data_IF_020963863520
#
_entry.id   IF_020963863520
#
_cell.length_a   1.000
_cell.length_b   1.000
_cell.length_c   1.000
_cell.angle_alpha   90.00
_cell.angle_beta   90.00
_cell.angle_gamma   90.00
#
_symmetry.space_group_name_H-M   'P 1'
#
loop_
_entity.id
_entity.type
_entity.pdbx_description
1 polymer ?
#
# COMPACT_ATOMS: atom_id res chain seq x y z
N UNK A 1 80.63 -8.19 -48.06
CA UNK A 1 80.05 -7.62 -46.56
C UNK A 1 79.32 -6.61 -47.38
N UNK A 2 78.13 -6.48 -47.74
CA UNK A 2 77.02 -5.94 -47.64
C UNK A 2 75.65 -6.37 -47.26
N UNK A 3 75.13 -5.97 -45.90
CA UNK A 3 73.89 -6.57 -45.76
C UNK A 3 72.61 -5.53 -46.50
N UNK A 4 71.71 -6.50 -47.25
CA UNK A 4 70.21 -6.36 -47.64
C UNK A 4 69.55 -6.57 -46.77
N UNK A 5 68.75 -5.46 -46.15
CA UNK A 5 67.74 -5.65 -45.55
C UNK A 5 66.30 -5.83 -46.21
N UNK A 6 65.26 -6.02 -46.59
CA UNK A 6 64.10 -6.72 -47.14
C UNK A 6 62.80 -6.70 -45.95
N UNK A 7 62.41 -4.87 -46.74
CA UNK A 7 61.38 -4.63 -46.10
C UNK A 7 59.85 -5.16 -46.50
N UNK A 8 59.29 -6.10 -45.30
CA UNK A 8 58.08 -6.59 -45.64
C UNK A 8 56.81 -5.42 -45.12
N UNK A 9 56.23 -5.23 -46.27
CA UNK A 9 55.18 -4.07 -45.87
C UNK A 9 53.88 -5.30 -46.00
N UNK A 10 53.76 -4.88 -44.41
CA UNK A 10 52.41 -5.66 -43.75
C UNK A 10 50.86 -4.79 -44.08
N UNK A 11 49.85 -5.65 -45.26
CA UNK A 11 48.82 -4.64 -45.69
C UNK A 11 47.93 -4.83 -44.37
N UNK A 12 47.40 -3.88 -43.51
CA UNK A 12 46.36 -4.09 -42.33
C UNK A 12 45.10 -3.65 -42.89
N UNK A 13 44.32 -4.78 -43.43
CA UNK A 13 42.81 -4.74 -44.15
C UNK A 13 42.11 -4.27 -42.45
N UNK A 14 41.79 -3.36 -42.45
CA UNK A 14 40.23 -3.04 -41.48
C UNK A 14 39.16 -3.44 -41.30
N UNK A 15 39.51 -4.38 -40.96
CA UNK A 15 37.44 -4.89 -40.95
C UNK A 15 36.88 -3.55 -39.79
N UNK A 16 36.27 -2.71 -40.44
CA UNK A 16 34.97 -2.73 -39.54
C UNK A 16 34.08 -3.42 -39.13
N UNK A 17 34.04 -3.60 -38.09
CA UNK A 17 32.52 -4.29 -36.92
C UNK A 17 31.69 -3.14 -36.61
N UNK A 18 30.84 -3.41 -37.32
CA UNK A 18 29.38 -2.31 -36.94
C UNK A 18 28.93 -3.15 -35.97
N UNK A 19 29.19 -3.12 -34.98
CA UNK A 19 28.40 -3.10 -33.79
C UNK A 19 26.85 -2.58 -33.58
N UNK A 20 26.15 -3.37 -34.25
CA UNK A 20 24.79 -3.42 -33.74
C UNK A 20 24.11 -3.27 -32.51
N UNK A 21 24.28 -2.07 -31.90
CA UNK A 21 23.76 -2.06 -30.57
C UNK A 21 22.59 -2.04 -30.75
N UNK A 22 21.92 -3.59 -30.98
CA UNK A 22 20.02 -3.59 -30.06
C UNK A 22 20.01 -2.83 -29.48
N UNK A 23 19.11 -1.39 -29.14
CA UNK A 23 18.29 -0.55 -28.31
C UNK A 23 17.60 -1.73 -27.73
N UNK A 24 17.63 -2.38 -26.94
CA UNK A 24 16.76 -2.92 -25.85
C UNK A 24 15.89 -1.93 -24.97
N UNK A 25 15.15 -0.96 -25.06
CA UNK A 25 14.17 -0.28 -24.56
C UNK A 25 14.65 -0.13 -23.03
N UNK A 26 15.58 0.34 -22.27
CA UNK A 26 15.02 0.33 -21.05
C UNK A 26 13.88 0.78 -20.78
N UNK A 27 12.70 0.01 -20.36
CA UNK A 27 11.34 0.31 -19.72
C UNK A 27 11.78 1.41 -18.63
N UNK A 28 11.06 2.62 -18.53
CA UNK A 28 11.24 3.37 -17.03
C UNK A 28 10.49 2.96 -16.16
N UNK A 29 10.42 3.37 -14.80
CA UNK A 29 9.98 2.86 -13.64
C UNK A 29 7.93 2.97 -14.14
N UNK A 30 7.89 4.30 -15.05
CA UNK A 30 6.50 4.45 -15.51
C UNK A 30 5.84 3.50 -15.91
N UNK A 31 6.48 3.06 -17.22
CA UNK A 31 6.13 2.14 -18.07
C UNK A 31 6.02 1.04 -17.44
N UNK A 32 7.12 0.25 -16.52
CA UNK A 32 6.76 -1.02 -15.75
C UNK A 32 5.49 -0.78 -14.86
N UNK A 33 4.83 0.04 -14.01
CA UNK A 33 3.92 0.38 -13.81
C UNK A 33 2.66 0.49 -14.21
N UNK A 34 2.46 1.69 -15.25
CA UNK A 34 1.56 1.28 -16.55
C UNK A 34 1.47 0.04 -16.60
N UNK A 35 1.88 -0.47 -16.66
CA UNK A 35 1.47 -1.80 -17.56
C UNK A 35 1.43 -3.08 -16.58
N UNK A 36 1.40 -2.94 -15.07
CA UNK A 36 1.15 -3.66 -14.05
C UNK A 36 -0.45 -3.18 -14.06
N UNK A 37 -0.75 -1.79 -14.06
CA UNK A 37 -1.84 -1.18 -13.68
C UNK A 37 -2.93 -1.64 -14.64
N UNK A 38 -2.26 -1.79 -16.37
CA UNK A 38 -3.38 -2.11 -17.61
C UNK A 38 -3.74 -1.35 -18.55
N UNK A 39 -4.37 -1.45 -19.35
CA UNK A 39 -4.30 -0.59 -20.40
C UNK A 39 -5.26 1.08 -20.04
N UNK A 40 -5.00 1.81 -19.99
CA UNK A 40 -6.06 2.99 -19.94
C UNK A 40 -5.42 3.83 -18.43
N UNK A 41 -4.46 3.34 -18.04
CA UNK A 41 -3.80 3.85 -16.74
C UNK A 41 -2.85 4.42 -16.83
N UNK A 42 -2.21 6.20 -16.15
CA UNK A 42 -1.37 6.63 -15.81
C UNK A 42 -0.48 6.86 -14.57
N UNK A 43 0.63 6.70 -14.83
CA UNK A 43 1.28 6.68 -13.13
C UNK A 43 1.11 8.16 -13.25
N UNK A 44 0.20 8.56 -11.49
CA UNK A 44 0.00 9.43 -11.08
C UNK A 44 1.59 9.91 -10.40
N UNK A 45 1.68 9.51 -8.96
CA UNK A 45 2.36 9.30 -7.81
C UNK A 45 2.77 7.66 -7.33
N UNK A 46 3.72 7.56 -7.05
CA UNK A 46 4.49 6.32 -6.61
C UNK A 46 5.42 6.94 -5.02
N UNK A 47 5.54 5.88 -4.37
CA UNK A 47 6.33 5.91 -3.36
C UNK A 47 7.13 4.19 -3.57
N UNK A 48 8.24 4.14 -4.21
CA UNK A 48 9.14 2.50 -4.10
C UNK A 48 9.85 2.55 -2.82
N UNK A 49 9.70 3.08 -2.08
CA UNK A 49 10.55 2.86 -0.73
C UNK A 49 12.39 2.44 -1.10
N UNK A 50 12.53 2.94 -2.26
CA UNK A 50 14.56 2.59 -2.37
C UNK A 50 15.43 3.35 -1.81
N UNK A 51 14.39 4.53 -0.62
CA UNK A 51 15.82 4.87 -0.04
C UNK A 51 16.34 4.06 0.97
N UNK A 52 17.23 5.03 2.45
CA UNK A 52 17.31 4.23 3.74
C UNK A 52 16.45 4.75 5.04
N UNK A 53 16.10 5.77 4.13
CA UNK A 53 14.58 6.51 5.71
C UNK A 53 13.21 6.96 5.19
N UNK A 54 12.53 7.01 5.70
CA UNK A 54 10.55 7.13 5.28
C UNK A 54 11.00 8.26 4.70
N UNK A 55 10.32 8.81 3.61
CA UNK A 55 10.12 10.49 3.19
C UNK A 55 9.43 11.11 4.03
N UNK A 56 9.32 11.56 5.05
CA UNK A 56 8.63 12.45 6.44
C UNK A 56 8.08 13.62 5.79
N UNK A 57 8.33 14.34 4.59
CA UNK A 57 7.40 15.06 3.75
C UNK A 57 5.88 14.40 3.04
N UNK A 58 6.26 13.08 3.04
CA UNK A 58 5.05 12.71 2.71
C UNK A 58 4.12 12.06 4.18
N UNK A 59 5.19 11.06 4.65
CA UNK A 59 4.46 10.22 5.59
C UNK A 59 4.96 10.33 6.88
N UNK A 60 4.03 10.79 7.89
CA UNK A 60 3.78 10.35 9.52
C UNK A 60 3.76 9.42 9.89
N UNK A 61 4.58 8.95 10.99
CA UNK A 61 4.03 8.04 12.12
C UNK A 61 3.35 8.17 12.70
N UNK A 62 2.04 6.57 12.69
CA UNK A 62 1.22 7.14 13.56
C UNK A 62 1.08 6.79 15.09
N UNK A 63 0.38 7.79 15.72
CA UNK A 63 0.55 7.83 17.43
C UNK A 63 -0.42 7.06 18.32
N UNK A 64 -0.44 6.79 19.63
CA UNK A 64 -1.10 6.10 20.22
C UNK A 64 -2.39 7.01 19.86
N UNK A 65 -3.49 6.42 19.90
CA UNK A 65 -4.87 6.63 20.21
C UNK A 65 -5.82 5.67 20.75
N UNK A 66 -6.95 6.30 20.82
CA UNK A 66 -7.94 5.40 21.67
C UNK A 66 -9.36 4.38 20.78
N UNK A 67 -8.82 4.19 19.35
CA UNK A 67 -9.10 3.22 18.80
C UNK A 67 -8.18 2.15 18.91
N UNK A 68 -9.42 0.53 18.65
CA UNK A 68 -8.23 -0.68 18.76
C UNK A 68 -7.15 -0.59 17.99
N UNK A 69 -7.38 -0.11 16.90
CA UNK A 69 -6.08 -0.14 15.72
C UNK A 69 -4.97 0.42 16.43
N UNK A 70 -4.92 1.71 16.90
CA UNK A 70 -4.23 2.81 17.38
C UNK A 70 -3.41 2.67 19.00
N UNK A 71 -4.16 2.39 19.45
CA UNK A 71 -4.31 2.00 20.93
C UNK A 71 -2.77 1.79 21.50
N UNK A 72 -1.89 0.98 20.37
CA UNK A 72 -0.41 0.02 20.95
C UNK A 72 0.46 0.50 19.53
N UNK A 73 0.10 1.87 19.20
CA UNK A 73 1.36 2.62 18.17
C UNK A 73 2.22 3.34 18.98
N UNK A 74 3.45 3.46 18.39
CA UNK A 74 4.28 4.21 19.02
C UNK A 74 4.58 4.87 17.94
N UNK A 75 5.43 6.36 17.82
CA UNK A 75 6.38 6.96 16.48
C UNK A 75 7.85 6.55 16.49
N UNK A 76 8.14 5.58 17.36
CA UNK A 76 9.81 4.81 17.21
C UNK A 76 9.93 4.66 15.77
N UNK A 77 11.37 4.87 15.92
CA UNK A 77 12.07 4.99 14.30
C UNK A 77 12.20 3.38 13.98
N UNK A 78 12.33 2.52 15.22
CA UNK A 78 12.83 0.93 15.02
C UNK A 78 11.13 0.03 14.65
N UNK A 79 10.03 0.81 14.63
CA UNK A 79 8.82 0.12 14.22
C UNK A 79 8.17 0.17 13.09
N UNK A 80 8.58 1.23 12.23
CA UNK A 80 8.73 1.51 10.97
C UNK A 80 9.58 2.28 10.23
N UNK A 81 10.37 1.88 9.23
CA UNK A 81 11.86 2.16 8.91
C UNK A 81 12.19 1.38 7.11
N UNK A 82 12.54 2.17 6.39
CA UNK A 82 13.02 1.88 5.57
C UNK A 82 14.63 0.71 5.51
N UNK A 83 14.30 -0.04 4.45
CA UNK A 83 15.79 -0.70 4.26
C UNK A 83 15.27 -2.01 3.25
N UNK A 84 16.18 -2.52 2.28
CA UNK A 84 16.35 -3.44 1.41
C UNK A 84 15.38 -3.42 0.46
N UNK A 85 14.92 -1.95 0.03
CA UNK A 85 13.87 -1.45 -1.41
C UNK A 85 12.50 -1.67 -0.63
N UNK A 86 12.30 -1.27 0.44
CA UNK A 86 10.90 -1.62 1.59
C UNK A 86 10.84 -0.98 2.39
N UNK A 87 9.44 -0.54 2.80
CA UNK A 87 8.72 0.05 4.35
C UNK A 87 8.56 -1.43 4.95
N UNK A 88 9.54 -1.56 6.01
CA UNK A 88 9.29 -2.40 7.22
C UNK A 88 8.50 -1.83 8.28
N UNK A 89 7.02 -2.73 8.85
CA UNK A 89 5.91 -2.05 9.77
C UNK A 89 6.25 -3.21 10.88
N UNK A 90 6.26 -3.09 12.47
CA UNK A 90 6.40 -4.04 13.01
C UNK A 90 5.66 -3.88 14.29
N UNK A 91 5.29 -5.01 14.87
CA UNK A 91 4.65 -5.48 16.21
C UNK A 91 5.79 -6.23 16.89
N UNK A 92 6.36 -5.45 18.27
CA UNK A 92 7.32 -5.78 19.08
C UNK A 92 6.53 -5.71 20.57
N UNK A 93 7.90 -6.97 21.34
CA UNK A 93 7.08 -7.09 22.48
C UNK A 93 7.78 -5.39 23.21
N UNK A 94 6.74 -4.50 23.88
CA UNK A 94 7.26 -2.96 24.86
C UNK A 94 8.65 -3.82 25.82
N UNK A 95 9.64 -3.12 25.08
CA UNK A 95 10.76 -2.47 25.82
C UNK A 95 10.79 -1.76 27.56
N UNK A 96 9.53 -1.12 27.37
CA UNK A 96 10.00 -0.13 28.36
C UNK A 96 10.21 1.40 27.38
N UNK A 97 10.81 1.46 26.50
CA UNK A 97 11.27 2.75 25.98
C UNK A 97 10.62 3.80 25.77
N UNK A 98 9.28 3.40 25.62
CA UNK A 98 7.42 4.21 25.70
C UNK A 98 7.18 4.25 26.73
N UNK A 99 6.58 5.36 27.45
CA UNK A 99 5.49 5.18 28.03
C UNK A 99 4.64 4.80 28.03
N UNK A 100 4.02 4.24 27.23
CA UNK A 100 3.35 3.26 27.09
C UNK A 100 3.27 2.06 27.83
N UNK A 101 2.20 1.70 28.66
CA UNK A 101 2.17 0.30 30.00
C UNK A 101 1.82 -0.89 29.21
N UNK A 102 1.56 -0.85 27.75
CA UNK A 102 0.80 -2.54 27.23
C UNK A 102 1.82 -3.20 27.07
N UNK A 103 1.85 -4.48 26.65
CA UNK A 103 3.00 -5.11 26.60
C UNK A 103 3.92 -5.43 25.61
N UNK A 104 2.68 -4.75 24.06
CA UNK A 104 3.71 -4.72 22.89
C UNK A 104 3.23 -3.39 22.49
N UNK A 105 3.97 -2.97 21.92
CA UNK A 105 3.90 -1.69 20.47
C UNK A 105 3.81 -1.99 19.14
N UNK A 106 3.17 -0.83 18.80
CA UNK A 106 3.33 -1.29 16.79
C UNK A 106 3.93 -0.16 16.02
N UNK A 107 4.13 0.03 14.93
CA UNK A 107 4.01 0.93 14.10
C UNK A 107 3.20 0.74 12.85
N UNK A 108 2.90 2.25 12.83
CA UNK A 108 2.32 2.77 11.07
C UNK A 108 2.13 3.84 10.95
N UNK A 109 2.48 4.36 9.76
CA UNK A 109 2.23 5.58 8.85
C UNK A 109 1.10 5.68 8.45
N UNK A 110 0.97 7.33 7.69
CA UNK A 110 0.02 7.80 7.22
C UNK A 110 0.36 8.98 6.72
N UNK A 111 -0.23 9.27 5.26
CA UNK A 111 -0.02 10.46 4.42
C UNK A 111 -0.87 11.44 4.38
N UNK A 112 -1.61 12.05 5.55
CA UNK A 112 -2.88 12.79 5.61
C UNK A 112 -2.48 14.36 5.52
N UNK A 113 -1.27 14.71 5.83
CA UNK A 113 -0.54 15.65 5.97
C UNK A 113 0.43 15.63 4.61
N UNK A 114 0.63 14.69 4.12
CA UNK A 114 1.69 14.83 2.80
C UNK A 114 1.15 15.85 1.69
N UNK A 115 1.92 15.86 0.26
CA UNK A 115 1.21 16.63 -0.73
C UNK A 115 0.09 15.87 -0.98
N UNK A 116 -0.70 16.84 -1.86
CA UNK A 116 -2.10 16.46 -2.32
C UNK A 116 -2.10 15.59 -3.53
N UNK A 117 -1.25 15.53 -4.36
CA UNK A 117 -0.75 14.40 -5.02
C UNK A 117 -0.35 12.70 -4.60
N UNK A 118 -0.14 13.07 -3.91
CA UNK A 118 -0.12 11.34 -2.50
C UNK A 118 -1.74 11.00 -2.36
N UNK A 119 -2.25 12.13 -2.16
CA UNK A 119 -3.61 11.25 -2.15
C UNK A 119 -4.74 10.61 -3.09
N UNK A 120 -5.42 9.49 -3.08
CA UNK A 120 -6.20 9.28 -4.21
C UNK A 120 -7.44 9.57 -3.58
N UNK A 121 -7.84 10.04 -5.46
CA UNK A 121 -9.40 10.33 -5.84
C UNK A 121 -9.97 9.44 -6.52
N UNK A 122 -10.82 9.92 -7.62
CA UNK A 122 -10.89 8.95 -8.42
C UNK A 122 -9.42 8.37 -9.27
N UNK A 123 -9.85 7.05 -9.49
CA UNK A 123 -8.07 6.44 -9.63
C UNK A 123 -8.13 5.13 -9.58
N UNK A 124 -6.68 4.65 -9.44
CA UNK A 124 -6.29 3.37 -8.96
C UNK A 124 -5.39 3.29 -8.00
N UNK A 125 -5.36 2.62 -7.30
CA UNK A 125 -4.29 2.48 -6.58
C UNK A 125 -3.70 0.87 -6.40
N UNK A 126 -1.96 0.83 -6.42
CA UNK A 126 -1.61 -0.55 -6.35
C UNK A 126 -0.41 -0.80 -5.53
N UNK A 127 -1.01 -1.48 -4.51
CA UNK A 127 0.01 -1.31 -3.32
C UNK A 127 0.70 -3.01 -3.26
N UNK A 128 2.02 -3.17 -3.27
CA UNK A 128 2.68 -4.45 -3.55
C UNK A 128 3.09 -4.82 -2.10
N UNK A 129 2.77 -6.24 -1.19
CA UNK A 129 2.72 -6.08 0.31
C UNK A 129 2.99 -7.49 0.96
N UNK A 130 4.08 -8.21 1.37
CA UNK A 130 4.02 -9.43 1.85
C UNK A 130 3.88 -8.99 3.19
N UNK A 131 3.20 -9.79 3.92
CA UNK A 131 2.68 -10.18 5.51
C UNK A 131 3.59 -11.47 6.00
N UNK A 132 4.12 -11.19 7.05
CA UNK A 132 5.06 -12.71 7.58
C UNK A 132 3.89 -13.58 8.45
N UNK A 133 4.46 -14.53 8.33
CA UNK A 133 3.29 -15.78 8.51
C UNK A 133 3.00 -15.73 9.69
N UNK A 134 1.63 -16.45 10.19
CA UNK A 134 1.39 -17.04 11.26
C UNK A 134 1.63 -16.35 12.49
N UNK A 135 0.81 -14.81 13.33
CA UNK A 135 1.17 -14.27 14.18
C UNK A 135 -0.33 -14.38 14.87
N UNK A 136 -0.46 -14.91 15.41
CA UNK A 136 -1.64 -14.87 16.34
C UNK A 136 -2.00 -13.48 17.38
N UNK A 137 -2.88 -12.52 16.86
CA UNK A 137 -3.07 -11.46 17.29
C UNK A 137 -2.60 -10.46 16.36
N UNK A 138 -1.83 -10.78 15.22
CA UNK A 138 -1.55 -9.63 14.56
C UNK A 138 -2.69 -9.42 13.20
N UNK A 139 -2.99 -8.05 13.11
CA UNK A 139 -3.88 -7.05 12.08
C UNK A 139 -3.54 -6.33 11.60
N UNK A 140 -2.30 -6.83 10.53
CA UNK A 140 -1.86 -5.59 9.37
C UNK A 140 -3.09 -5.16 8.32
N UNK A 141 -3.30 -3.62 8.35
CA UNK A 141 -3.89 -3.21 7.27
C UNK A 141 -3.28 -2.21 6.98
N UNK A 142 -4.05 -1.98 5.18
CA UNK A 142 -3.63 -1.30 4.40
C UNK A 142 -4.89 -0.60 4.48
N UNK A 143 -5.63 0.99 4.38
CA UNK A 143 -6.80 1.05 4.87
C UNK A 143 -6.93 2.78 3.84
N UNK A 144 -7.51 3.13 3.90
CA UNK A 144 -7.83 5.01 3.33
C UNK A 144 -9.18 5.72 3.80
N UNK A 145 -8.80 6.79 4.60
CA UNK A 145 -9.94 7.73 5.04
C UNK A 145 -10.07 8.93 4.75
N UNK A 146 -11.39 9.39 4.34
CA UNK A 146 -11.36 11.07 3.53
C UNK A 146 -10.88 12.20 3.96
N UNK A 147 -10.12 12.86 3.63
CA UNK A 147 -9.27 14.02 4.11
C UNK A 147 -10.18 15.02 4.79
N UNK A 148 -11.31 15.40 3.71
CA UNK A 148 -11.86 16.52 4.17
C UNK A 148 -13.51 15.85 4.97
N UNK A 149 -13.79 16.92 5.53
CA UNK A 149 -15.08 17.12 6.40
C UNK A 149 -16.20 16.62 5.38
N UNK A 150 -17.25 16.32 5.51
CA UNK A 150 -18.46 16.47 4.80
C UNK A 150 -19.26 17.37 4.90
N UNK A 151 -20.17 17.68 4.16
CA UNK A 151 -20.80 18.99 3.83
C UNK A 151 -21.58 19.47 4.84
N UNK A 152 -22.20 18.35 5.91
CA UNK A 152 -22.25 19.10 7.13
C UNK A 152 -21.22 18.96 7.88
N UNK A 153 -20.24 18.98 7.97
CA UNK A 153 -19.18 19.71 9.02
C UNK A 153 -18.45 17.73 9.61
N UNK A 154 -19.45 16.59 9.25
CA UNK A 154 -19.14 15.74 9.99
C UNK A 154 -17.94 15.22 9.59
N UNK A 155 -17.18 14.00 10.44
CA UNK A 155 -15.69 13.52 9.91
C UNK A 155 -16.20 11.88 9.51
N UNK A 156 -14.92 11.11 10.25
CA UNK A 156 -15.22 9.54 9.69
C UNK A 156 -16.85 9.36 11.38
N UNK A 157 -17.76 8.19 10.61
CA UNK A 157 -17.41 7.73 9.25
C UNK A 157 -18.34 7.93 8.09
N UNK A 158 -18.69 9.39 7.99
CA UNK A 158 -19.33 9.79 7.08
C UNK A 158 -18.56 10.66 5.86
N UNK A 159 -17.51 10.68 6.15
CA UNK A 159 -16.56 10.98 5.33
C UNK A 159 -15.77 9.94 4.47
N UNK A 160 -16.27 8.85 4.96
CA UNK A 160 -16.16 6.82 4.17
C UNK A 160 -14.98 6.62 4.59
N UNK A 161 -14.36 5.42 4.53
CA UNK A 161 -13.53 4.27 5.02
C UNK A 161 -13.48 3.77 3.76
N UNK A 162 -12.29 2.92 3.52
CA UNK A 162 -11.69 2.11 2.23
C UNK A 162 -10.45 1.00 2.78
N UNK A 163 -11.01 -0.12 3.62
CA UNK A 163 -9.96 -0.93 3.85
C UNK A 163 -10.04 -1.67 2.67
N UNK A 164 -8.83 -1.88 2.23
CA UNK A 164 -7.98 -2.46 1.00
C UNK A 164 -7.94 -4.00 1.27
N UNK A 165 -7.11 -4.04 2.27
CA UNK A 165 -6.50 -5.15 3.16
C UNK A 165 -7.01 -4.85 4.37
N UNK A 166 -7.38 -6.26 5.26
CA UNK A 166 -7.26 -5.91 6.62
C UNK A 166 -6.89 -7.06 6.55
N UNK A 167 -5.60 -8.12 7.51
CA UNK A 167 -5.86 -9.80 7.94
C UNK A 167 -5.55 -9.98 9.13
N UNK A 168 -6.06 -11.18 9.53
CA UNK A 168 -6.21 -11.89 10.73
C UNK A 168 -5.26 -12.60 11.07
N UNK A 169 -4.70 -12.50 12.16
CA UNK A 169 -4.06 -13.68 12.60
C UNK A 169 -3.25 -14.33 11.49
N UNK A 170 -3.35 -15.68 11.01
CA UNK A 170 -2.32 -16.08 9.51
C UNK A 170 -3.29 -16.43 8.29
N UNK A 171 -4.33 -15.69 8.70
CA UNK A 171 -5.57 -15.96 7.43
C UNK A 171 -4.70 -16.19 6.15
N UNK A 172 -5.47 -17.15 5.32
CA UNK A 172 -4.87 -17.38 3.65
C UNK A 172 -5.57 -16.51 2.97
N UNK A 173 -6.55 -15.81 3.57
CA UNK A 173 -7.28 -14.48 2.73
C UNK A 173 -7.26 -13.32 3.64
N UNK A 174 -7.67 -12.28 2.66
CA UNK A 174 -7.83 -10.90 3.40
C UNK A 174 -8.85 -10.49 3.54
N UNK A 175 -9.07 -9.21 4.41
CA UNK A 175 -11.11 -9.04 4.79
C UNK A 175 -10.81 -7.59 3.75
N UNK A 176 -12.32 -6.87 2.68
CA UNK A 176 -12.09 -5.86 1.98
C UNK A 176 -13.34 -5.35 2.39
N UNK A 177 -13.41 -3.69 2.88
CA UNK A 177 -14.47 -3.53 3.75
C UNK A 177 -14.60 -1.81 3.25
N UNK A 178 -15.61 -1.64 3.22
CA UNK A 178 -16.77 -0.14 3.39
C UNK A 178 -17.09 -0.16 4.78
N UNK A 179 -16.72 1.44 4.79
CA UNK A 179 -17.30 1.94 5.97
C UNK A 179 -17.81 3.54 5.48
N UNK A 180 -19.04 3.53 5.89
CA UNK A 180 -19.36 4.66 5.75
C UNK A 180 -20.72 5.97 6.69
N UNK A 181 -21.21 6.70 6.63
CA UNK A 181 -22.39 6.79 7.55
C UNK A 181 -23.55 5.95 7.53
N UNK A 182 -23.76 4.90 5.96
CA UNK A 182 -24.74 4.55 5.46
C UNK A 182 -24.36 2.92 6.37
N UNK A 183 -23.16 2.27 5.63
CA UNK A 183 -22.76 1.28 6.31
C UNK A 183 -22.64 0.98 7.97
N UNK A 184 -21.90 2.08 8.76
CA UNK A 184 -21.64 2.02 10.62
C UNK A 184 -22.35 2.25 10.86
N UNK A 185 -22.96 3.45 10.78
CA UNK A 185 -23.82 4.50 11.17
C UNK A 185 -25.08 3.77 11.44
N UNK A 186 -25.97 4.19 9.74
CA UNK A 186 -27.04 3.49 9.73
C UNK A 186 -27.05 2.06 9.72
N UNK A 187 -26.17 1.39 10.07
CA UNK A 187 -26.02 -0.33 9.86
C UNK A 187 -26.86 -1.08 8.62
N UNK A 188 -26.60 -0.21 7.86
CA UNK A 188 -26.94 -0.85 6.10
C UNK A 188 -25.72 -1.62 5.42
N UNK A 189 -25.30 -3.25 5.97
CA UNK A 189 -24.54 -3.59 5.49
C UNK A 189 -24.54 -4.89 4.58
N UNK A 190 -25.96 -5.32 4.09
CA UNK A 190 -25.95 -6.13 3.20
C UNK A 190 -26.27 -5.75 2.04
N UNK A 191 -27.07 -4.63 1.68
CA UNK A 191 -27.20 -3.59 0.13
C UNK A 191 -27.14 -2.46 0.41
N UNK A 192 -25.97 -2.28 -0.41
CA UNK A 192 -25.19 -3.07 -1.00
C UNK A 192 -24.23 -3.99 0.32
N UNK A 193 -23.87 -4.76 -0.57
CA UNK A 193 -22.61 -6.12 0.31
C UNK A 193 -21.75 -5.25 0.86
N UNK A 194 -21.72 -4.87 2.13
CA UNK A 194 -20.17 -3.58 2.77
C UNK A 194 -18.47 -4.16 3.11
N UNK A 195 -18.45 -5.61 2.62
CA UNK A 195 -17.42 -6.31 2.63
C UNK A 195 -17.50 -7.55 1.84
N UNK A 196 -15.97 -7.72 1.38
CA UNK A 196 -15.90 -9.52 0.99
C UNK A 196 -14.47 -9.76 1.21
N UNK A 197 -14.43 -10.78 1.08
CA UNK A 197 -13.06 -11.38 1.56
C UNK A 197 -12.00 -12.38 0.14
N UNK A 198 -11.06 -11.94 -0.21
CA UNK A 198 -9.75 -12.38 -0.65
C UNK A 198 -8.86 -13.47 -0.62
N UNK A 199 -8.77 -14.46 -1.48
CA UNK A 199 -7.42 -15.43 -1.16
C UNK A 199 -5.99 -14.94 -1.26
N UNK A 200 -5.24 -14.58 -0.66
CA UNK A 200 -3.71 -14.38 -1.06
C UNK A 200 -2.64 -15.44 -1.23
N UNK A 201 -1.70 -15.48 -1.65
CA UNK A 201 -0.56 -16.08 -1.89
C UNK A 201 0.07 -16.05 -0.50
N UNK A 202 -0.07 -16.73 0.64
CA UNK A 202 0.60 -17.02 2.14
C UNK A 202 2.08 -16.67 2.38
N UNK A 203 2.56 -15.92 3.01
CA UNK A 203 4.07 -15.73 3.35
C UNK A 203 4.88 -14.78 2.23
N UNK A 204 4.22 -14.31 0.57
CA UNK A 204 4.76 -14.00 -0.31
C UNK A 204 4.20 -13.07 -0.52
N UNK A 205 5.00 -12.17 -1.37
CA UNK A 205 4.13 -10.95 -2.14
C UNK A 205 2.80 -10.94 -3.09
N UNK A 206 2.15 -10.27 -2.66
CA UNK A 206 0.77 -9.84 -2.98
C UNK A 206 0.49 -8.08 -3.38
N UNK A 207 -0.08 -8.08 -4.97
CA UNK A 207 -0.19 -7.10 -5.33
C UNK A 207 -1.79 -6.50 -5.17
N UNK A 208 -2.18 -5.56 -4.45
CA UNK A 208 -3.80 -5.31 -3.70
C UNK A 208 -3.86 -3.91 -4.22
N UNK A 209 -4.94 -4.21 -4.98
CA UNK A 209 -5.48 -3.08 -6.01
C UNK A 209 -6.52 -2.54 -4.78
N UNK A 210 -6.90 -1.17 -5.17
CA UNK A 210 -7.86 -0.49 -5.15
C UNK A 210 -8.97 0.40 -6.34
N UNK A 211 -9.43 0.77 -6.77
CA UNK A 211 -9.91 1.35 -8.10
C UNK A 211 -11.23 2.59 -7.65
N UNK A 212 -11.34 3.84 -7.71
CA UNK A 212 -12.71 4.32 -7.54
C UNK A 212 -12.58 4.99 -8.28
N UNK A 213 -14.11 4.81 -8.78
CA UNK A 213 -14.99 5.33 -10.03
C UNK A 213 -16.05 6.17 -9.66
N UNK A 214 -16.29 6.92 -10.29
CA UNK A 214 -17.76 7.60 -9.95
C UNK A 214 -18.94 7.09 -9.28
N UNK A 215 -19.10 5.63 -9.97
CA UNK A 215 -20.03 4.64 -9.88
C UNK A 215 -19.59 3.27 -9.10
N UNK A 216 -18.78 3.32 -8.74
CA UNK A 216 -18.16 2.23 -8.01
C UNK A 216 -16.89 2.31 -7.31
N UNK A 217 -16.66 1.16 -6.03
CA UNK A 217 -15.30 0.64 -5.86
C UNK A 217 -15.01 -0.30 -6.17
N UNK A 218 -13.39 -0.48 -6.60
CA UNK A 218 -13.24 -1.93 -7.12
C UNK A 218 -11.85 -2.35 -6.62
N UNK A 219 -12.05 -3.59 -5.84
CA UNK A 219 -10.70 -4.38 -5.12
C UNK A 219 -10.32 -5.43 -6.50
N UNK A 220 -9.28 -5.41 -5.59
CA UNK A 220 -8.33 -6.52 -6.65
C UNK A 220 -7.11 -6.98 -5.73
N UNK A 221 -6.94 -8.70 -6.16
CA UNK A 221 -5.68 -9.20 -6.15
C UNK A 221 -4.92 -10.11 -6.60
N UNK A 222 -3.47 -9.62 -7.08
CA UNK A 222 -2.78 -9.91 -8.35
C UNK A 222 -3.55 -9.97 -9.39
N UNK A 223 -4.04 -8.94 -9.70
CA UNK A 223 -4.68 -8.10 -11.24
C UNK A 223 -6.19 -9.14 -11.35
N UNK A 224 -7.02 -9.63 -10.43
CA UNK A 224 -7.81 -9.67 -10.25
C UNK A 224 -8.75 -9.29 -9.05
N UNK A 225 -9.69 -9.28 -10.23
CA UNK A 225 -11.16 -8.19 -9.18
C UNK A 225 -11.56 -9.45 -8.25
N UNK A 226 -11.75 -9.04 -6.69
CA UNK A 226 -12.19 -9.34 -5.97
C UNK A 226 -13.18 -9.23 -5.05
N UNK A 227 -13.79 -7.65 -5.11
CA UNK A 227 -14.55 -7.20 -4.25
C UNK A 227 -15.56 -5.96 -5.23
N UNK A 228 -16.41 -5.67 -5.18
CA UNK A 228 -17.13 -4.51 -5.75
C UNK A 228 -18.46 -4.09 -4.85
N UNK A 229 -18.08 -2.68 -4.52
CA UNK A 229 -19.14 -1.80 -3.67
C UNK A 229 -19.83 -0.76 -4.51
N UNK A 230 -21.07 -0.69 -5.15
CA UNK A 230 -21.82 -0.13 -6.19
C UNK A 230 -22.48 1.24 -5.23
N UNK A 231 -22.11 2.42 -6.25
CA UNK A 231 -23.02 3.96 -5.79
C UNK A 231 -24.26 3.20 -6.12
N UNK A 232 -25.29 3.26 -5.47
CA UNK A 232 -26.73 2.97 -5.65
C UNK A 232 -27.78 4.59 -6.35
N UNK A 233 -28.44 4.31 -5.91
CA UNK A 233 -29.78 5.61 -6.18
C UNK A 233 -30.84 5.65 -5.02
N UNK A 234 -30.32 5.54 -3.71
CA UNK A 234 -30.50 5.02 -2.82
C UNK A 234 -31.43 6.84 -2.37
N UNK A 235 -30.87 8.04 -2.91
CA UNK A 235 -30.80 9.45 -2.26
C UNK A 235 -30.23 9.60 -1.32
N UNK A 236 -29.70 8.91 -0.29
CA UNK A 236 -28.79 9.21 0.80
C UNK A 236 -27.58 9.25 0.53
N UNK A 237 -26.89 10.58 0.69
CA UNK A 237 -25.17 10.89 0.67
C UNK A 237 -24.25 10.30 1.62
N UNK A 238 -25.25 9.45 2.35
CA UNK A 238 -24.07 8.71 3.75
C UNK A 238 -23.90 7.32 2.90
N UNK A 239 -24.66 6.91 2.02
CA UNK A 239 -24.25 5.77 1.02
C UNK A 239 -23.17 6.12 0.26
N UNK A 240 -22.69 7.22 -0.31
CA UNK A 240 -21.43 7.40 -1.38
C UNK A 240 -20.59 8.46 -0.94
N UNK A 241 -20.12 8.41 0.17
CA UNK A 241 -18.87 9.70 0.79
C UNK A 241 -17.55 9.58 -0.69
N UNK A 242 -17.39 8.77 -1.52
CA UNK A 242 -16.34 8.41 -2.06
C UNK A 242 -15.73 9.31 -3.39
N UNK A 243 -16.30 10.03 -3.66
CA UNK A 243 -15.74 11.58 -4.30
C UNK A 243 -15.24 12.60 -3.90
N UNK A 244 -14.79 12.01 -2.62
CA UNK A 244 -13.57 12.93 -2.18
C UNK A 244 -12.24 12.60 -2.07
N UNK A 245 -10.85 13.22 -1.71
CA UNK A 245 -9.93 12.74 -1.55
C UNK A 245 -9.63 11.82 -0.29
N UNK A 246 -8.75 10.66 -0.64
CA UNK A 246 -8.53 9.70 0.55
C UNK A 246 -6.82 9.55 0.80
N UNK A 247 -6.57 10.05 1.94
CA UNK A 247 -5.43 9.56 2.14
C UNK A 247 -5.07 8.47 2.86
N UNK A 248 -4.03 7.80 3.07
CA UNK A 248 -3.47 6.15 3.19
C UNK A 248 -3.20 6.11 4.30
N UNK A 249 -3.51 4.98 5.58
CA UNK A 249 -3.14 4.78 6.50
C UNK A 249 -2.51 3.01 6.13
N UNK A 250 -0.99 2.94 7.00
CA UNK A 250 -0.83 1.32 6.55
C UNK A 250 0.07 1.35 7.80
N UNK A 251 -0.25 0.24 8.38
CA UNK A 251 0.02 0.15 9.37
C UNK A 251 -0.06 -1.29 10.13
N UNK A 252 0.96 -2.26 11.39
CA UNK A 252 0.91 -3.10 11.65
C UNK A 252 0.06 -3.07 13.55
N UNK A 253 -1.61 -3.59 13.07
CA UNK A 253 -1.92 -3.32 14.60
C UNK A 253 -1.66 -4.60 14.71
N UNK A 254 -1.89 -4.80 16.55
CA UNK A 254 -1.84 -6.16 17.31
C UNK A 254 -2.94 -5.95 18.38
N UNK A 255 -3.85 -7.06 18.27
CA UNK A 255 -4.91 -7.07 19.88
C UNK A 255 -6.19 -6.47 19.41
N UNK A 256 -6.82 -6.61 19.99
CA UNK A 256 -8.08 -6.08 19.99
C UNK A 256 -9.11 -6.92 19.89
N UNK A 257 -10.57 -6.22 19.77
CA UNK A 257 -11.56 -7.19 20.28
C UNK A 257 -12.10 -8.29 19.15
N UNK A 258 -11.33 -7.63 17.57
CA UNK A 258 -12.11 -8.90 16.21
C UNK A 258 -10.53 -9.18 16.18
N UNK A 259 -9.24 -9.27 16.35
CA UNK A 259 -8.37 -10.13 16.06
C UNK A 259 -7.97 -11.00 17.02
N UNK A 260 -8.20 -10.67 18.40
CA UNK A 260 -7.79 -11.18 19.94
C UNK A 260 -7.04 -10.93 20.73
N UNK A 261 -6.52 -11.94 21.29
CA UNK A 261 -5.07 -11.97 21.96
C UNK A 261 -3.94 -12.12 21.24
N UNK A 262 -2.99 -11.17 21.61
CA UNK A 262 -1.56 -11.65 21.10
C UNK A 262 -0.74 -12.63 21.83
N UNK A 263 -0.04 -13.23 21.17
CA UNK A 263 0.92 -14.20 21.54
C UNK A 263 2.51 -13.57 21.72
N UNK A 264 2.70 -13.15 22.48
CA UNK A 264 4.14 -12.73 22.56
C UNK A 264 5.60 -13.23 22.57
N UNK A 265 5.18 -14.74 22.59
CA UNK A 265 6.50 -15.10 22.39
C UNK A 265 6.41 -15.56 20.81
N UNK A 266 5.87 -14.50 20.26
CA UNK A 266 5.62 -14.61 18.49
C UNK A 266 6.39 -13.68 18.02
N UNK A 267 7.02 -12.71 18.74
CA UNK A 267 7.00 -11.15 18.85
C UNK A 267 8.56 -11.04 18.14
N UNK A 268 9.27 -10.28 17.19
CA UNK A 268 8.15 -9.58 16.14
C UNK A 268 7.48 -10.45 15.25
N UNK A 269 6.39 -9.39 14.57
CA UNK A 269 5.71 -9.42 13.73
C UNK A 269 5.79 -8.65 12.26
N UNK A 270 6.15 -8.40 11.48
CA UNK A 270 6.49 -7.59 10.35
C UNK A 270 5.71 -7.85 8.97
N UNK A 271 5.07 -6.72 8.30
CA UNK A 271 4.71 -6.31 7.24
C UNK A 271 5.80 -5.40 6.67
N UNK A 272 6.36 -6.11 5.29
CA UNK A 272 6.84 -5.40 4.09
C UNK A 272 6.06 -4.78 3.39
N UNK A 273 6.18 -3.50 3.04
CA UNK A 273 5.55 -3.07 1.47
C UNK A 273 6.90 -2.23 0.66
N UNK A 274 6.57 -2.99 -0.71
CA UNK A 274 7.51 -2.79 -1.34
C UNK A 274 7.38 -1.58 -2.36
N UNK A 275 6.12 -1.23 -2.80
CA UNK A 275 5.81 0.32 -3.37
C UNK A 275 4.16 0.34 -3.28
N UNK A 276 3.76 1.89 -3.24
CA UNK A 276 2.33 1.89 -3.21
C UNK A 276 2.78 2.93 -4.97
N UNK A 277 1.46 2.75 -5.82
CA UNK A 277 1.64 3.47 -6.64
C UNK A 277 -0.01 3.99 -7.08
N UNK A 278 -0.14 5.38 -7.55
CA UNK A 278 -1.20 5.82 -7.87
C UNK A 278 -1.21 6.25 -9.23
N UNK A 279 -2.25 5.98 -9.91
CA UNK A 279 -2.74 6.13 -11.16
C UNK A 279 -4.26 6.49 -11.40
N UNK A 280 -3.96 7.40 -12.66
CA UNK A 280 -5.18 8.13 -12.75
C UNK A 280 -5.38 7.79 -14.24
N UNK A 281 -6.60 7.94 -14.98
CA UNK A 281 -7.35 7.82 -15.96
C UNK A 281 -6.62 7.93 -17.44
N UNK A 282 -5.60 7.45 -18.71
CA UNK A 282 -5.32 7.99 -19.53
C UNK A 282 -6.51 9.18 -20.06
N UNK A 283 -6.07 10.39 -20.77
CA UNK A 283 -6.81 11.18 -21.41
C UNK A 283 -7.14 10.32 -22.73
#
# INVERSE_FOLDING_TARGET
>A
MKNTQKTVRSLLVGVLALSACAFTGCSTLSDSAEAEAGPGWKLKWSDEFNGTELDTNVWQRCKTGGSDWNRHMSTRPDLVFVRDGHVTMRGVKNDGADKDKHPWVTGGIANRFGPAISHMAHGKVLIRVKFQDHQKGAWPALWMCGVNKDAQGRRWPWTGEIDIVERLNGDAFVYQTVHSGWTHHKKHKKDPKHNGKAPIVNGDWNVYGMEITPTELVWSVNGKDTFRYPKTDCGDPDQWPFDNPFFFLLDMQLGGKWVGDVNLDTLPVEMYIDYIRIFEKAP
#
